data_IF_605138553175
#
_entry.id   IF_605138553175
#
_cell.length_a   1.000
_cell.length_b   1.000
_cell.length_c   1.000
_cell.angle_alpha   90.00
_cell.angle_beta   90.00
_cell.angle_gamma   90.00
#
_symmetry.space_group_name_H-M   'P 1'
#
loop_
_entity.id
_entity.type
_entity.pdbx_description
1 polymer ?
#
# COMPACT_ATOMS: atom_id res chain seq x y z
N UNK A 1 -6.35 -26.65 -0.92
CA UNK A 1 -5.21 -26.35 0.05
C UNK A 1 -5.10 -25.08 -0.75
N UNK A 2 -5.14 -23.55 0.18
CA UNK A 2 -5.15 -22.31 -0.52
C UNK A 2 -3.31 -22.19 -0.36
N UNK A 3 -2.20 -22.25 -1.07
CA UNK A 3 -1.14 -21.60 -1.68
C UNK A 3 -1.09 -20.36 -1.04
N UNK A 4 0.26 -19.65 -0.92
CA UNK A 4 0.88 -18.09 -0.96
C UNK A 4 0.99 -18.53 -2.07
N UNK A 5 -0.34 -18.05 -2.77
CA UNK A 5 -0.22 -17.30 -4.55
C UNK A 5 -1.08 -16.50 -4.67
N UNK A 6 -0.70 -15.80 -5.91
CA UNK A 6 -1.70 -15.13 -6.75
C UNK A 6 -2.65 -15.41 -6.88
N UNK A 7 -3.53 -16.22 -6.78
CA UNK A 7 -4.67 -16.88 -6.62
C UNK A 7 -5.19 -16.28 -4.89
N UNK A 8 -4.13 -16.94 -4.05
CA UNK A 8 -4.85 -16.61 -2.19
C UNK A 8 -4.72 -15.17 -2.21
N UNK A 9 -3.97 -14.33 -3.06
CA UNK A 9 -3.25 -12.97 -2.85
C UNK A 9 -5.38 -12.19 -3.31
N UNK A 10 -6.15 -12.68 -4.23
CA UNK A 10 -7.45 -11.97 -5.03
C UNK A 10 -8.43 -12.65 -4.34
N UNK A 11 -8.53 -13.94 -3.27
CA UNK A 11 -9.47 -14.51 -2.37
C UNK A 11 -9.42 -13.34 -1.31
N UNK A 12 -8.46 -13.23 -0.61
CA UNK A 12 -8.41 -12.57 0.69
C UNK A 12 -8.51 -11.04 0.14
N UNK A 13 -8.11 -9.78 -1.04
CA UNK A 13 -8.66 -8.68 -0.81
C UNK A 13 -10.18 -8.61 -1.66
N UNK A 14 -10.79 -9.70 -2.33
CA UNK A 14 -12.32 -10.56 -2.61
C UNK A 14 -13.04 -9.96 -1.32
N UNK A 15 -12.35 -10.92 -0.22
CA UNK A 15 -13.12 -10.81 1.29
C UNK A 15 -12.85 -9.81 1.73
N UNK A 16 -11.80 -9.26 2.04
CA UNK A 16 -12.03 -7.63 2.49
C UNK A 16 -12.93 -6.94 1.81
N UNK A 17 -13.11 -7.05 0.43
CA UNK A 17 -13.66 -5.75 -0.28
C UNK A 17 -15.53 -6.88 0.33
N UNK A 18 -16.07 -7.53 0.27
CA UNK A 18 -17.10 -8.33 0.53
C UNK A 18 -17.64 -7.73 2.07
N UNK A 19 -16.28 -8.03 2.93
CA UNK A 19 -16.70 -7.50 4.20
C UNK A 19 -17.04 -6.09 4.46
N UNK A 20 -16.47 -4.97 3.52
CA UNK A 20 -17.21 -3.41 3.34
C UNK A 20 -18.30 -3.89 2.94
N UNK A 21 -19.23 -4.32 2.16
CA UNK A 21 -20.19 -4.41 1.74
C UNK A 21 -21.21 -5.15 2.30
N UNK A 22 -20.97 -6.19 3.44
CA UNK A 22 -21.41 -6.20 4.24
C UNK A 22 -22.14 -5.29 5.16
N UNK A 23 -20.82 -4.67 5.84
CA UNK A 23 -20.98 -3.29 6.85
C UNK A 23 -21.88 -2.46 6.26
N UNK A 24 -21.36 -1.77 5.08
CA UNK A 24 -22.11 -0.91 4.19
C UNK A 24 -23.90 -1.17 4.34
N UNK A 25 -24.14 -2.55 4.23
CA UNK A 25 -25.52 -2.68 4.27
C UNK A 25 -26.00 -3.15 5.46
N UNK A 26 -24.98 -3.36 6.56
CA UNK A 26 -25.66 -3.56 7.90
C UNK A 26 -25.81 -2.05 8.34
N UNK A 27 -24.85 -1.22 8.12
CA UNK A 27 -25.42 0.55 8.60
C UNK A 27 -26.21 1.50 8.09
N UNK A 28 -26.40 0.71 6.44
CA UNK A 28 -27.23 1.30 5.76
C UNK A 28 -26.45 2.27 4.97
N UNK A 29 -27.48 3.22 4.03
CA UNK A 29 -26.63 4.12 2.59
C UNK A 29 -26.70 5.36 2.86
N UNK A 30 -26.54 5.77 4.45
CA UNK A 30 -26.11 6.75 4.56
C UNK A 30 -24.91 7.14 5.22
N UNK A 31 -24.51 5.94 5.54
CA UNK A 31 -23.15 5.33 6.38
C UNK A 31 -22.11 6.06 5.38
N UNK A 32 -21.09 6.05 6.13
CA UNK A 32 -19.62 6.22 5.68
C UNK A 32 -18.53 5.28 6.12
N UNK A 33 -17.94 4.90 5.23
CA UNK A 33 -16.73 3.97 5.86
C UNK A 33 -14.93 4.55 5.67
N UNK A 34 -14.49 4.57 6.70
CA UNK A 34 -12.96 4.47 6.38
C UNK A 34 -12.01 3.09 6.17
N UNK A 35 -11.80 2.32 5.61
CA UNK A 35 -10.84 1.50 5.35
C UNK A 35 -9.17 1.78 5.95
N UNK A 36 -8.73 1.40 6.13
CA UNK A 36 -7.45 1.52 6.51
C UNK A 36 -6.05 0.29 6.27
N UNK A 37 -5.72 -0.01 5.40
CA UNK A 37 -4.59 -0.98 4.90
C UNK A 37 -3.67 -0.59 4.02
N UNK A 38 -3.03 -1.27 3.91
CA UNK A 38 -1.36 -1.17 3.49
C UNK A 38 -2.03 -0.18 2.17
N UNK A 39 -0.81 0.10 1.45
CA UNK A 39 -0.75 0.58 -0.19
C UNK A 39 -0.98 -0.03 -1.42
N UNK A 40 -0.52 -1.31 -1.11
CA UNK A 40 -0.50 -2.73 -1.89
C UNK A 40 -2.42 -3.45 -2.24
N UNK A 41 -3.00 -3.11 -1.32
CA UNK A 41 -4.10 -2.92 -1.09
C UNK A 41 -5.51 -1.95 -1.56
N UNK A 42 -5.05 -0.84 -0.63
CA UNK A 42 -6.21 0.47 -0.78
C UNK A 42 -5.81 1.20 -1.68
N UNK A 43 -4.59 1.18 -3.31
CA UNK A 43 -4.57 1.48 -4.19
C UNK A 43 -5.38 1.24 -5.29
N UNK A 44 -5.16 1.50 -6.41
CA UNK A 44 -5.86 0.79 -7.78
C UNK A 44 -5.15 -0.19 -8.63
N UNK A 45 -5.01 -1.63 -7.91
CA UNK A 45 -4.44 -2.36 -9.05
C UNK A 45 -4.39 -2.13 -10.68
N UNK A 46 -5.40 -1.32 -11.14
CA UNK A 46 -4.93 -1.70 -12.60
C UNK A 46 -4.14 -0.41 -12.97
N UNK A 47 -3.98 0.24 -11.72
CA UNK A 47 -2.43 1.50 -12.20
C UNK A 47 -1.28 0.71 -11.48
N UNK A 48 -0.87 -0.50 -11.32
CA UNK A 48 0.25 -1.21 -11.16
C UNK A 48 0.65 -2.60 -12.20
N UNK A 49 1.53 -3.17 -11.88
CA UNK A 49 1.60 -4.32 -12.67
C UNK A 49 0.98 -5.81 -12.47
N UNK A 50 0.15 -5.37 -11.08
CA UNK A 50 -1.03 -6.45 -10.88
C UNK A 50 -2.41 -6.38 -12.01
N UNK A 51 -2.29 -5.59 -12.75
CA UNK A 51 -3.15 -5.72 -13.35
C UNK A 51 -2.86 -6.96 -14.74
N UNK A 52 -1.57 -6.97 -15.05
CA UNK A 52 -0.52 -7.46 -16.01
C UNK A 52 -1.13 -9.01 -15.35
N UNK A 53 -0.92 -8.89 -13.75
CA UNK A 53 -1.05 -10.38 -13.45
C UNK A 53 -2.42 -10.89 -12.91
N UNK A 54 -3.16 -10.04 -13.26
CA UNK A 54 -4.54 -10.68 -13.26
C UNK A 54 -5.06 -10.53 -11.49
N UNK A 55 -4.36 -10.03 -11.11
CA UNK A 55 -4.37 -10.02 -9.34
C UNK A 55 -5.12 -8.81 -9.02
N UNK A 56 -6.30 -8.52 -8.33
CA UNK A 56 -7.14 -7.63 -7.86
C UNK A 56 -6.39 -6.98 -6.48
N UNK A 57 -7.15 -5.72 -5.80
CA UNK A 57 -7.01 -5.05 -4.80
C UNK A 57 -8.19 -4.32 -4.45
N UNK A 58 -8.30 -4.44 -2.85
CA UNK A 58 -9.53 -3.64 -2.71
C UNK A 58 -9.65 -2.14 -2.86
N UNK A 59 -8.61 -1.40 -3.27
CA UNK A 59 -9.10 -0.25 -3.99
C UNK A 59 -9.79 -0.36 -5.47
N UNK A 60 -9.31 -1.17 -5.70
CA UNK A 60 -9.99 -1.10 -7.71
C UNK A 60 -11.17 -1.90 -7.27
N UNK A 61 -11.58 -2.48 -5.68
CA UNK A 61 -12.65 -3.69 -6.18
C UNK A 61 -13.52 -2.11 -5.64
N UNK A 62 -13.35 -2.07 -4.85
CA UNK A 62 -14.53 -0.56 -4.02
C UNK A 62 -14.99 0.29 -4.87
N UNK A 63 -13.70 0.35 -5.85
CA UNK A 63 -14.06 1.82 -6.84
C UNK A 63 -14.95 1.00 -7.98
N UNK A 64 -14.84 -0.29 -8.26
CA UNK A 64 -15.66 -0.57 -9.82
C UNK A 64 -17.02 -1.11 -8.78
N UNK A 65 -17.53 -1.48 -7.55
CA UNK A 65 -18.37 -1.62 -6.91
C UNK A 65 -19.23 -0.74 -6.68
N UNK A 66 -18.52 0.20 -6.21
CA UNK A 66 -19.10 1.96 -5.46
C UNK A 66 -18.75 2.97 -6.32
N UNK A 67 -18.75 3.18 -7.36
CA UNK A 67 -18.82 4.38 -8.21
C UNK A 67 -19.68 4.85 -8.69
N UNK A 68 -21.05 5.03 -8.24
CA UNK A 68 -22.08 5.96 -7.81
C UNK A 68 -21.97 6.27 -7.10
N UNK A 69 -21.42 6.03 -5.95
CA UNK A 69 -21.38 6.94 -4.65
C UNK A 69 -19.81 7.56 -4.49
N UNK A 70 -19.09 7.30 -4.89
CA UNK A 70 -18.38 7.49 -4.85
C UNK A 70 -17.00 7.17 -3.63
N UNK A 71 -16.18 7.00 -4.32
CA UNK A 71 -14.49 6.07 -3.66
C UNK A 71 -13.08 6.78 -3.99
N UNK A 72 -12.72 6.99 -3.13
CA UNK A 72 -11.46 8.16 -2.76
C UNK A 72 -10.73 7.29 -2.22
N UNK A 73 -9.33 7.18 -3.23
CA UNK A 73 -7.98 6.37 -2.81
C UNK A 73 -6.89 7.21 -2.25
N UNK A 74 -6.46 6.79 -0.80
CA UNK A 74 -5.55 7.70 -0.74
C UNK A 74 -4.23 6.72 0.03
N UNK A 75 -3.01 7.06 -0.89
CA UNK A 75 -1.58 6.59 -0.32
C UNK A 75 -1.13 7.78 0.14
N UNK A 76 0.22 6.51 0.67
CA UNK A 76 0.86 7.23 1.49
C UNK A 76 2.25 7.05 0.89
N UNK A 77 3.27 7.90 1.24
CA UNK A 77 4.76 7.62 0.84
C UNK A 77 5.68 8.54 1.42
N UNK A 78 7.30 7.67 1.57
CA UNK A 78 8.46 8.58 2.19
C UNK A 78 9.60 8.56 1.47
N UNK A 79 10.77 9.34 1.68
CA UNK A 79 11.87 9.70 1.39
C UNK A 79 12.64 8.34 2.17
N UNK A 80 12.96 8.34 3.00
CA UNK A 80 13.99 8.06 4.25
C UNK A 80 13.41 8.22 5.58
N UNK A 81 14.00 7.18 6.30
CA UNK A 81 13.77 7.43 7.83
C UNK A 81 13.92 5.98 8.49
N UNK A 82 13.10 5.76 9.30
CA UNK A 82 12.96 4.46 9.79
C UNK A 82 11.34 4.13 9.90
N UNK A 83 11.03 2.30 9.88
CA UNK A 83 9.63 1.24 10.41
C UNK A 83 10.40 0.50 11.36
N UNK A 84 9.33 0.37 11.51
CA UNK A 84 9.14 -1.30 12.45
C UNK A 84 8.81 -2.48 11.54
N UNK A 85 9.49 -3.21 11.67
CA UNK A 85 9.25 -4.57 10.58
C UNK A 85 9.94 -5.86 10.97
N UNK A 86 9.49 -6.64 10.33
CA UNK A 86 10.25 -8.24 10.75
C UNK A 86 11.42 -8.76 9.72
N UNK A 87 12.61 -9.03 10.00
CA UNK A 87 13.69 -9.83 9.02
C UNK A 87 12.88 -10.71 8.09
N UNK A 88 11.86 -11.69 8.51
CA UNK A 88 11.24 -12.58 8.29
C UNK A 88 9.80 -12.85 8.89
N UNK A 89 8.88 -13.85 7.99
CA UNK A 89 7.85 -13.73 8.90
C UNK A 89 8.15 -14.60 10.15
N UNK A 90 7.05 -14.21 11.29
CA UNK A 90 7.39 -14.67 12.40
C UNK A 90 8.50 -14.54 13.29
N UNK A 91 9.56 -13.21 12.78
CA UNK A 91 10.60 -13.18 13.18
C UNK A 91 10.58 -11.92 14.06
N UNK A 92 10.85 -11.37 15.20
CA UNK A 92 10.43 -10.66 16.13
C UNK A 92 10.29 -8.75 15.62
N UNK A 93 10.10 -8.05 15.66
CA UNK A 93 9.81 -7.15 15.48
C UNK A 93 11.21 -6.21 15.61
N UNK A 94 11.63 -5.61 14.68
CA UNK A 94 12.45 -4.42 14.74
C UNK A 94 13.00 -3.04 14.47
N UNK A 95 13.31 -2.08 14.74
CA UNK A 95 13.70 -0.65 13.91
C UNK A 95 14.37 -0.74 13.29
N UNK A 96 14.09 -0.86 11.77
CA UNK A 96 14.77 -0.68 10.68
C UNK A 96 15.22 0.26 9.87
N UNK A 97 16.18 0.66 9.93
CA UNK A 97 16.80 2.10 8.30
C UNK A 97 16.27 1.54 7.02
N UNK A 98 14.95 2.75 6.35
CA UNK A 98 14.90 3.13 5.44
C UNK A 98 15.70 4.08 4.81
N UNK A 99 16.83 3.49 3.34
CA UNK A 99 17.58 4.40 3.25
C UNK A 99 16.66 5.31 2.12
N UNK A 100 17.41 6.52 1.95
CA UNK A 100 17.03 7.54 0.55
C UNK A 100 16.39 6.60 -0.45
N UNK A 101 15.26 7.14 -0.85
CA UNK A 101 14.46 6.86 -1.81
C UNK A 101 15.55 6.48 -3.18
N UNK A 102 15.58 5.43 -4.07
CA UNK A 102 16.09 5.41 -5.18
C UNK A 102 15.56 6.31 -6.61
N UNK A 103 16.79 6.83 -6.62
CA UNK A 103 16.72 7.78 -7.85
C UNK A 103 16.04 7.27 -9.04
N UNK A 104 15.18 8.31 -9.69
CA UNK A 104 13.63 7.96 -10.39
C UNK A 104 12.53 7.20 -9.90
N UNK A 105 12.54 7.13 -8.82
CA UNK A 105 11.23 6.18 -7.90
C UNK A 105 10.19 7.81 -8.11
N UNK A 106 9.46 7.43 -7.68
CA UNK A 106 7.98 8.41 -7.03
C UNK A 106 8.53 9.48 -6.03
N UNK A 107 9.51 8.83 -4.98
CA UNK A 107 9.84 9.58 -3.78
C UNK A 107 11.00 10.41 -3.93
N UNK A 108 11.76 10.00 -5.10
CA UNK A 108 12.79 10.81 -5.29
C UNK A 108 12.66 12.08 -5.87
N UNK A 109 11.36 12.00 -6.59
CA UNK A 109 10.63 13.08 -7.68
C UNK A 109 10.09 14.18 -7.07
N UNK A 110 9.29 12.89 -5.31
CA UNK A 110 8.95 14.30 -4.28
C UNK A 110 9.58 15.04 -3.42
N UNK A 111 10.81 14.04 -3.09
CA UNK A 111 11.82 14.70 -2.46
C UNK A 111 12.41 15.60 -3.22
N UNK A 112 12.53 15.90 -4.72
CA UNK A 112 12.90 16.81 -5.11
C UNK A 112 12.28 18.09 -5.41
N UNK A 113 11.04 17.81 -5.88
CA UNK A 113 10.14 18.84 -5.81
C UNK A 113 9.25 19.49 -4.38
N UNK A 114 9.31 18.68 -3.23
CA UNK A 114 8.41 19.18 -2.26
C UNK A 114 9.89 19.45 -1.11
N UNK A 115 10.34 18.85 -0.58
CA UNK A 115 11.30 18.75 0.18
C UNK A 115 10.90 18.28 1.99
N UNK A 116 9.15 18.76 1.84
CA UNK A 116 9.11 18.73 3.47
C UNK A 116 7.68 18.47 3.27
N UNK A 117 6.99 17.75 4.32
CA UNK A 117 5.90 17.34 4.49
C UNK A 117 4.57 17.77 3.57
N UNK A 118 3.64 16.94 3.05
CA UNK A 118 2.54 17.57 2.10
C UNK A 118 1.42 16.83 1.98
N UNK A 119 0.05 17.40 1.75
CA UNK A 119 -0.81 16.28 1.13
C UNK A 119 -0.98 16.85 -0.06
N UNK A 120 -0.91 15.80 -1.08
CA UNK A 120 -1.32 16.01 -2.67
C UNK A 120 -2.36 15.80 -2.72
N UNK A 121 -3.02 16.79 -3.84
CA UNK A 121 -4.74 16.40 -3.61
C UNK A 121 -4.53 16.33 -4.79
N UNK A 122 -5.29 15.01 -5.61
CA UNK A 122 -5.35 14.89 -8.01
C UNK A 122 -6.34 15.56 -7.99
N UNK A 123 -6.23 16.65 -8.70
CA UNK A 123 -7.61 17.28 -9.16
C UNK A 123 -7.81 15.67 -10.78
N UNK A 124 -9.36 16.65 -11.32
CA UNK A 124 -10.22 15.90 -12.32
C UNK A 124 -9.07 15.22 -13.64
N UNK A 125 -7.82 16.99 -13.91
CA UNK A 125 -7.14 16.31 -14.85
C UNK A 125 -5.87 15.84 -14.15
N UNK A 126 -5.37 14.43 -14.90
CA UNK A 126 -4.84 13.44 -13.93
C UNK A 126 -3.29 13.37 -15.42
N UNK A 127 -3.48 14.77 -16.17
CA UNK A 127 -2.70 14.77 -17.58
C UNK A 127 -1.30 14.92 -17.12
N UNK A 128 -1.04 15.49 -15.96
CA UNK A 128 0.66 15.42 -16.00
C UNK A 128 1.49 14.38 -15.72
N UNK A 129 2.79 15.05 -16.41
CA UNK A 129 3.45 14.42 -16.58
C UNK A 129 4.36 13.35 -15.67
N UNK A 130 3.73 13.52 -14.48
CA UNK A 130 4.50 12.57 -12.85
C UNK A 130 3.24 12.10 -12.69
N UNK A 131 1.90 12.51 -12.99
CA UNK A 131 0.64 11.69 -12.58
C UNK A 131 0.41 10.62 -13.76
N UNK A 132 1.05 10.37 -15.01
CA UNK A 132 0.35 10.10 -16.56
C UNK A 132 2.19 9.06 -16.68
N UNK A 133 3.04 9.09 -15.78
CA UNK A 133 4.28 8.53 -15.93
C UNK A 133 4.38 6.98 -14.86
N UNK A 134 5.24 6.12 -15.72
CA UNK A 134 5.19 4.90 -14.93
C UNK A 134 6.63 5.36 -14.51
N UNK A 135 7.02 5.10 -12.78
CA UNK A 135 8.00 5.01 -11.73
C UNK A 135 7.62 3.85 -10.71
N UNK A 136 8.78 3.22 -10.33
CA UNK A 136 8.61 2.15 -8.81
C UNK A 136 7.95 3.38 -7.93
N UNK A 137 7.39 2.68 -7.26
CA UNK A 137 6.77 3.43 -5.98
C UNK A 137 7.13 2.46 -4.58
N UNK A 138 7.51 2.98 -3.73
CA UNK A 138 8.12 1.90 -2.15
C UNK A 138 7.01 1.64 -1.58
N UNK A 139 6.65 0.33 -1.20
CA UNK A 139 6.17 -0.51 -0.46
C UNK A 139 6.42 -1.19 0.06
N UNK A 140 6.76 -1.24 1.28
CA UNK A 140 7.30 -1.81 2.73
C UNK A 140 6.35 -1.90 3.44
N UNK A 141 6.65 -3.68 3.68
CA UNK A 141 5.10 -4.29 4.38
C UNK A 141 5.65 -4.90 5.37
N UNK A 142 5.25 -5.65 6.15
CA UNK A 142 5.42 -6.17 7.36
C UNK A 142 6.72 -6.91 7.83
N UNK A 143 7.19 -7.15 6.51
CA UNK A 143 8.41 -7.96 6.40
C UNK A 143 9.55 -6.76 5.32
N UNK A 144 11.25 -6.71 6.09
CA UNK A 144 11.92 -5.74 5.64
C UNK A 144 13.17 -5.89 5.20
N UNK A 145 14.04 -5.77 4.56
CA UNK A 145 14.81 -6.15 4.31
C UNK A 145 16.06 -5.20 4.10
N UNK A 146 16.76 -4.11 4.45
CA UNK A 146 17.55 -2.95 4.01
C UNK A 146 18.39 -3.35 2.66
N UNK A 147 19.31 -4.05 2.73
CA UNK A 147 20.12 -4.99 1.78
C UNK A 147 18.72 -5.21 0.60
N UNK A 148 17.95 -5.32 0.60
CA UNK A 148 16.88 -5.78 -0.58
C UNK A 148 16.26 -4.24 -1.12
N UNK A 149 16.48 -3.43 -0.36
CA UNK A 149 15.74 -2.23 -1.06
C UNK A 149 14.91 -2.15 -2.55
N UNK A 150 15.57 -2.77 -3.27
CA UNK A 150 15.42 -2.89 -4.60
C UNK A 150 14.14 -3.65 -4.96
N UNK A 151 13.72 -4.62 -4.11
CA UNK A 151 12.27 -5.20 -4.23
C UNK A 151 11.31 -4.92 -3.69
N UNK A 152 11.66 -3.75 -3.08
CA UNK A 152 10.32 -2.86 -2.64
C UNK A 152 9.61 -2.04 -3.49
N UNK A 153 9.97 -1.89 -4.66
CA UNK A 153 9.57 -0.78 -5.63
C UNK A 153 8.38 -1.41 -6.41
N UNK A 154 7.19 -0.94 -6.50
CA UNK A 154 6.07 -1.68 -7.53
C UNK A 154 5.75 -0.57 -8.61
N UNK A 155 5.79 -0.78 -9.38
CA UNK A 155 5.78 -0.04 -10.88
C UNK A 155 4.59 0.25 -10.67
N UNK A 156 4.47 1.91 -10.93
CA UNK A 156 3.29 2.34 -10.38
C UNK A 156 2.78 3.75 -11.38
N UNK A 157 1.63 3.96 -11.89
CA UNK A 157 1.15 5.57 -12.07
C UNK A 157 0.32 6.22 -11.24
N UNK A 158 0.76 7.11 -10.87
CA UNK A 158 0.37 7.74 -9.29
C UNK A 158 -1.16 8.44 -9.71
N UNK A 159 -1.25 8.89 -10.70
CA UNK A 159 -2.61 9.69 -10.93
C UNK A 159 -3.98 8.64 -11.34
N UNK A 160 -3.57 7.36 -11.43
CA UNK A 160 -4.62 6.05 -11.79
C UNK A 160 -4.59 5.31 -10.32
N UNK A 161 -3.66 5.07 -9.30
CA UNK A 161 -3.43 4.47 -8.21
C UNK A 161 -4.61 5.58 -7.32
N UNK A 162 -4.06 6.51 -7.20
CA UNK A 162 -4.75 7.21 -5.54
C UNK A 162 -5.26 8.55 -5.95
N UNK A 163 -6.09 9.00 -5.48
CA UNK A 163 -6.54 10.17 -5.63
C UNK A 163 -6.13 11.74 -4.47
N UNK A 164 -5.42 10.80 -3.92
CA UNK A 164 -4.77 11.37 -3.10
C UNK A 164 -3.29 11.12 -2.67
N UNK A 165 -2.11 11.66 -2.12
CA UNK A 165 -0.32 11.46 -1.69
C UNK A 165 -0.68 12.11 -0.43
N UNK A 166 -0.72 11.34 0.85
CA UNK A 166 0.26 11.97 1.88
C UNK A 166 1.71 11.53 1.79
N UNK A 167 2.71 12.27 1.70
CA UNK A 167 4.00 12.58 1.78
C UNK A 167 4.85 12.96 2.92
N UNK A 168 5.45 12.14 2.99
CA UNK A 168 6.99 12.60 4.33
C UNK A 168 8.01 12.10 4.05
N UNK A 169 8.80 13.47 4.41
CA UNK A 169 10.39 13.66 3.69
C UNK A 169 10.92 12.53 4.56
N UNK A 170 10.93 12.83 6.06
CA UNK A 170 11.33 11.73 7.05
C UNK A 170 10.67 11.11 7.72
N UNK A 171 10.71 9.76 7.79
CA UNK A 171 9.83 8.85 8.41
C UNK A 171 10.51 8.48 9.97
N UNK A 172 9.55 8.22 10.95
CA UNK A 172 9.91 7.32 12.20
C UNK A 172 9.18 5.99 12.57
N UNK A 173 10.17 5.30 13.33
CA UNK A 173 9.32 3.49 13.43
C UNK A 173 8.22 4.08 14.47
N UNK A 174 7.04 3.56 14.21
CA UNK A 174 5.94 3.63 15.12
C UNK A 174 6.10 3.23 16.23
N UNK A 175 5.84 3.59 17.50
CA UNK A 175 6.28 2.98 18.63
C UNK A 175 4.49 1.81 19.08
N UNK A 176 5.29 0.66 19.21
CA UNK A 176 3.94 -0.23 19.47
C UNK A 176 3.52 0.22 21.24
N UNK A 177 2.09 -0.02 21.13
CA UNK A 177 1.48 -0.09 22.32
C UNK A 177 2.32 -0.73 23.63
N UNK A 178 1.80 -2.35 22.90
CA UNK A 178 2.61 -3.93 22.93
C UNK A 178 3.47 -4.37 22.04
N UNK A 179 4.15 -4.59 22.76
CA UNK A 179 5.47 -5.69 21.57
C UNK A 179 4.56 -7.35 21.83
N UNK A 180 4.77 -7.31 20.32
CA UNK A 180 4.21 -8.83 20.52
C UNK A 180 4.87 -10.32 20.89
N UNK A 181 4.62 -10.93 21.39
CA UNK A 181 4.94 -12.02 22.08
C UNK A 181 5.36 -13.08 20.73
N UNK A 182 6.52 -14.22 20.96
CA UNK A 182 6.72 -15.32 19.98
C UNK A 182 5.52 -15.81 19.79
N UNK A 183 5.02 -16.31 18.65
CA UNK A 183 3.82 -16.77 18.35
C UNK A 183 4.03 -18.22 18.73
N UNK A 184 3.01 -18.88 19.22
CA UNK A 184 2.37 -19.93 19.90
C UNK A 184 2.40 -21.14 19.11
N UNK A 185 1.69 -20.83 17.64
CA UNK A 185 1.76 -21.27 15.82
C UNK A 185 2.77 -20.91 15.28
N UNK A 186 3.08 -21.63 14.31
CA UNK A 186 3.78 -20.81 13.36
C UNK A 186 3.14 -20.12 12.01
N UNK A 187 3.37 -18.93 12.35
CA UNK A 187 2.62 -18.04 11.45
C UNK A 187 2.97 -18.52 9.77
N UNK A 188 1.78 -18.85 9.05
CA UNK A 188 2.15 -19.13 7.48
C UNK A 188 2.10 -18.26 6.59
N UNK A 189 3.23 -17.95 5.89
CA UNK A 189 3.12 -17.20 4.50
C UNK A 189 2.78 -16.53 3.49
N UNK A 190 2.18 -15.35 3.20
CA UNK A 190 0.84 -15.13 2.48
C UNK A 190 1.59 -14.11 1.36
N UNK A 191 1.44 -13.67 0.02
CA UNK A 191 1.41 -13.00 -0.66
C UNK A 191 1.47 -11.42 -0.39
N UNK A 192 2.32 -10.36 -0.59
CA UNK A 192 3.26 -10.53 -1.02
C UNK A 192 4.27 -11.98 -0.46
N UNK A 193 5.17 -12.58 -0.86
CA UNK A 193 6.11 -13.24 0.00
C UNK A 193 6.80 -12.12 0.33
N UNK A 194 7.42 -12.78 1.73
CA UNK A 194 8.98 -12.00 1.98
C UNK A 194 9.60 -12.69 1.51
N UNK A 195 10.43 -12.21 0.81
CA UNK A 195 11.85 -13.02 -0.02
C UNK A 195 11.56 -13.02 -1.18
#
# INVERSE_FOLDING_TARGET
MVRGDRSSWNVRDHHMADTVDRLTGHLGSTSKGLVWEHNTHVGDARATDMAGEGMVNVGQLLRERHHDVGVSLVGFAGHRGQVLAGAGWGAPEQVMIVPAARAGSHEDLLHEALGEPAVLVFGEDRASRWLSSWAGHRAIGVVYDPGRERGNYVPTRMGGRYDALVWFEDMQAVRPLHHEGRPVEPEYETEPTGF
#
